data_IF_442025848834
#
_entry.id   IF_442025848834
#
_cell.length_a   1.000
_cell.length_b   1.000
_cell.length_c   1.000
_cell.angle_alpha   90.00
_cell.angle_beta   90.00
_cell.angle_gamma   90.00
#
_symmetry.space_group_name_H-M   'P 1'
#
loop_
_entity.id
_entity.type
_entity.pdbx_description
1 polymer ?
#
# COMPACT_ATOMS: atom_id res chain seq x y z
N UNK A 1 2.69 -4.98 -6.27
CA UNK A 1 2.31 -6.41 -5.38
C UNK A 1 1.61 -7.42 -5.21
N UNK A 2 2.17 -8.67 -5.18
CA UNK A 2 0.96 -9.88 -5.43
C UNK A 2 1.05 -10.80 -4.09
N UNK A 3 0.01 -11.73 -3.89
CA UNK A 3 0.09 -12.29 -2.49
C UNK A 3 1.20 -13.73 -2.86
N UNK A 4 1.75 -14.21 -4.06
CA UNK A 4 2.46 -15.48 -4.27
C UNK A 4 2.81 -15.36 -5.66
N UNK A 5 4.31 -16.03 -6.27
CA UNK A 5 4.80 -15.72 -7.19
C UNK A 5 4.95 -17.44 -7.44
N UNK A 6 4.72 -18.10 -8.85
CA UNK A 6 4.89 -19.65 -8.94
C UNK A 6 5.18 -19.75 -10.69
N UNK A 7 5.57 -20.37 -10.99
CA UNK A 7 6.33 -20.99 -12.36
C UNK A 7 4.41 -20.61 -13.26
N UNK A 8 5.02 -20.27 -14.34
CA UNK A 8 3.89 -19.72 -15.51
C UNK A 8 2.86 -20.79 -15.57
N UNK A 9 3.94 -22.00 -16.16
CA UNK A 9 2.75 -23.48 -16.28
C UNK A 9 2.13 -23.52 -14.81
N UNK A 10 2.08 -23.02 -13.49
CA UNK A 10 1.23 -23.48 -12.38
C UNK A 10 0.14 -22.49 -12.10
N UNK A 11 0.42 -21.42 -12.90
CA UNK A 11 -0.47 -20.24 -12.80
C UNK A 11 -1.61 -19.93 -12.06
N UNK A 12 -2.62 -21.09 -13.52
CA UNK A 12 -3.82 -20.99 -13.38
C UNK A 12 -4.38 -22.14 -12.20
N UNK A 13 -3.22 -23.17 -11.94
CA UNK A 13 -3.89 -24.48 -11.69
C UNK A 13 -3.87 -24.03 -9.86
N UNK A 14 -3.23 -23.15 -9.05
CA UNK A 14 -2.81 -22.64 -8.08
C UNK A 14 -4.08 -21.02 -7.87
N UNK A 15 -3.66 -20.42 -8.70
CA UNK A 15 -4.99 -19.45 -8.92
C UNK A 15 -6.63 -20.07 -8.45
N UNK A 16 -6.86 -21.61 -9.30
CA UNK A 16 -8.27 -22.10 -9.02
C UNK A 16 -8.02 -22.93 -7.77
N UNK A 17 -7.14 -23.72 -7.48
CA UNK A 17 -7.48 -24.07 -6.00
C UNK A 17 -7.15 -23.41 -5.07
N UNK A 18 -7.08 -21.67 -5.02
CA UNK A 18 -7.25 -20.81 -3.92
C UNK A 18 -8.83 -20.34 -4.04
N UNK A 19 -9.52 -20.30 -5.30
CA UNK A 19 -10.83 -20.27 -5.71
C UNK A 19 -11.42 -21.33 -5.28
N UNK A 20 -11.47 -22.72 -5.62
CA UNK A 20 -11.86 -23.80 -4.67
C UNK A 20 -11.85 -23.48 -3.34
N UNK A 21 -10.85 -22.93 -2.63
CA UNK A 21 -10.92 -23.24 -1.32
C UNK A 21 -11.85 -22.25 -0.79
N UNK A 22 -11.99 -20.98 -1.33
CA UNK A 22 -12.68 -19.79 -0.82
C UNK A 22 -14.14 -20.12 -1.31
N UNK A 23 -14.17 -21.04 -2.43
CA UNK A 23 -16.49 -21.47 -2.84
C UNK A 23 -16.66 -22.34 -1.38
N UNK A 24 -15.48 -23.02 -0.76
CA UNK A 24 -16.28 -23.96 0.22
C UNK A 24 -16.37 -23.45 1.44
N UNK A 25 -16.51 -22.14 1.52
CA UNK A 25 -16.87 -20.78 2.99
C UNK A 25 -17.69 -20.78 2.80
N UNK A 26 -18.82 -20.27 4.21
CA UNK A 26 -20.20 -19.85 3.55
C UNK A 26 -19.67 -18.32 3.14
N UNK A 27 -20.63 -18.08 1.99
CA UNK A 27 -20.32 -16.92 1.04
C UNK A 27 -21.05 -15.59 1.90
N UNK A 28 -21.70 -15.52 2.79
CA UNK A 28 -22.11 -14.98 3.74
C UNK A 28 -21.15 -13.78 5.06
N UNK A 29 -20.12 -15.14 5.38
CA UNK A 29 -18.65 -14.14 6.27
C UNK A 29 -18.47 -13.92 5.31
N UNK A 30 -17.82 -14.53 3.84
CA UNK A 30 -16.87 -13.44 3.66
C UNK A 30 -17.09 -12.28 2.62
N UNK A 31 -18.36 -12.30 2.07
CA UNK A 31 -18.93 -11.00 2.10
C UNK A 31 -18.75 -9.92 2.78
N UNK A 32 -19.24 -10.55 4.05
CA UNK A 32 -18.75 -9.19 5.49
C UNK A 32 -17.71 -9.02 5.15
N UNK A 33 -16.72 -10.19 5.76
CA UNK A 33 -15.26 -9.74 6.18
C UNK A 33 -14.66 -9.13 5.01
N UNK A 34 -15.00 -9.09 3.35
CA UNK A 34 -14.03 -8.75 2.52
C UNK A 34 -14.71 -6.97 2.05
N UNK A 35 -16.09 -6.90 2.79
CA UNK A 35 -16.74 -5.59 2.71
C UNK A 35 -15.65 -4.68 3.64
N UNK A 36 -15.40 -4.88 5.18
CA UNK A 36 -14.57 -4.64 6.14
C UNK A 36 -13.63 -4.54 5.79
N UNK A 37 -12.66 -5.67 4.84
CA UNK A 37 -11.76 -5.49 4.74
C UNK A 37 -11.39 -3.92 3.09
N UNK A 38 -12.42 -3.37 3.00
CA UNK A 38 -12.84 -2.91 1.39
C UNK A 38 -13.28 -1.26 2.02
N UNK A 39 -13.69 -0.97 3.31
CA UNK A 39 -14.27 0.16 3.55
C UNK A 39 -13.98 0.89 2.84
N UNK A 40 -14.31 1.67 1.64
CA UNK A 40 -13.97 2.81 0.51
C UNK A 40 -13.89 4.11 1.55
N UNK A 41 -14.97 4.22 2.31
CA UNK A 41 -15.13 5.79 3.08
C UNK A 41 -13.98 5.58 4.04
N UNK A 42 -13.73 4.82 4.89
CA UNK A 42 -12.36 5.04 5.85
C UNK A 42 -11.36 4.63 5.16
N UNK A 43 -11.01 4.26 3.87
CA UNK A 43 -9.98 4.31 3.43
C UNK A 43 -9.71 5.38 2.76
N UNK A 44 -10.88 6.35 1.92
CA UNK A 44 -10.89 7.63 1.63
C UNK A 44 -9.86 8.27 2.95
N UNK A 45 -10.47 8.41 4.03
CA UNK A 45 -10.83 9.16 5.08
C UNK A 45 -9.67 9.11 5.42
N UNK A 46 -8.61 7.83 5.74
CA UNK A 46 -7.38 8.20 5.58
C UNK A 46 -6.36 8.54 4.67
N UNK A 47 -6.81 8.32 3.52
CA UNK A 47 -6.24 9.05 2.47
C UNK A 47 -5.68 10.30 2.50
N UNK A 48 -7.39 11.20 2.60
CA UNK A 48 -6.78 12.58 2.93
C UNK A 48 -6.33 12.87 4.24
N UNK A 49 -6.40 12.02 5.44
CA UNK A 49 -5.85 12.50 6.83
C UNK A 49 -3.59 12.36 5.85
N UNK A 50 -3.56 11.42 5.36
CA UNK A 50 -2.13 11.37 4.97
C UNK A 50 -1.92 12.39 4.31
N UNK A 51 -2.57 12.60 3.36
CA UNK A 51 -2.32 13.73 2.06
C UNK A 51 -1.63 15.18 3.06
N UNK A 52 -2.84 15.40 4.07
CA UNK A 52 -3.13 16.62 4.60
C UNK A 52 -1.03 16.70 5.46
N UNK A 53 -0.83 15.28 6.07
CA UNK A 53 0.33 15.42 6.60
C UNK A 53 1.67 15.42 6.06
N UNK A 54 1.12 14.34 4.69
CA UNK A 54 2.14 15.01 3.82
C UNK A 54 2.53 15.55 3.01
N UNK A 55 1.39 16.67 2.53
CA UNK A 55 1.95 18.39 2.48
C UNK A 55 2.47 18.67 3.37
N UNK A 56 1.85 19.51 4.90
CA UNK A 56 2.59 19.92 5.83
C UNK A 56 4.58 18.98 6.11
N UNK A 57 4.91 17.87 5.54
CA UNK A 57 5.98 18.17 5.63
C UNK A 57 7.00 18.35 4.54
N UNK A 58 5.95 18.37 3.20
CA UNK A 58 6.73 18.79 2.35
C UNK A 58 7.12 20.26 2.16
N UNK A 59 6.79 20.58 3.03
CA UNK A 59 6.88 22.31 3.39
C UNK A 59 8.29 22.12 4.38
N UNK A 60 8.65 21.12 5.05
CA UNK A 60 9.76 21.23 5.67
C UNK A 60 11.53 21.14 5.48
N UNK A 61 12.35 21.85 6.35
CA UNK A 61 13.59 21.96 5.49
C UNK A 61 14.23 20.13 5.37
N UNK A 62 13.84 19.55 6.09
CA UNK A 62 14.14 17.98 5.89
C UNK A 62 13.58 17.65 4.55
N UNK A 63 12.43 17.77 3.99
CA UNK A 63 11.96 17.65 2.88
C UNK A 63 12.51 18.97 1.89
N UNK A 64 12.84 19.75 1.70
CA UNK A 64 14.09 20.29 0.67
C UNK A 64 15.18 19.60 0.72
N UNK A 65 15.81 19.47 1.85
CA UNK A 65 17.33 18.86 1.84
C UNK A 65 17.37 17.23 1.14
N UNK A 66 16.07 16.43 1.57
CA UNK A 66 15.64 15.25 0.70
C UNK A 66 15.76 15.37 -1.00
N UNK A 67 14.79 16.11 -0.96
CA UNK A 67 15.19 16.99 -2.91
C UNK A 67 16.04 16.95 -3.30
N UNK A 68 17.20 17.98 -2.47
CA UNK A 68 18.00 18.40 -3.45
C UNK A 68 19.04 17.56 -3.57
N UNK A 69 19.38 16.80 -2.13
CA UNK A 69 19.49 15.51 -2.23
C UNK A 69 19.55 14.25 -3.27
N UNK A 70 18.44 14.10 -3.43
CA UNK A 70 18.08 13.71 -4.76
C UNK A 70 18.56 13.86 -6.22
N UNK A 71 18.03 15.28 -6.51
CA UNK A 71 18.37 16.05 -7.33
C UNK A 71 20.10 15.87 -7.80
N UNK A 72 20.72 16.10 -6.99
CA UNK A 72 22.22 16.10 -6.63
C UNK A 72 22.82 14.51 -6.85
N UNK A 73 22.02 13.45 -6.53
CA UNK A 73 22.37 11.76 -7.16
C UNK A 73 23.70 12.04 -5.53
N UNK A 74 22.88 12.50 -4.36
CA UNK A 74 24.05 12.30 -2.96
C UNK A 74 23.00 11.95 -2.30
N UNK A 75 23.56 11.38 -0.80
CA UNK A 75 23.03 11.06 0.18
C UNK A 75 22.16 12.36 1.12
N UNK A 76 21.07 12.40 1.08
CA UNK A 76 20.65 13.49 2.61
C UNK A 76 21.46 13.69 3.56
N UNK A 77 21.56 14.97 4.15
CA UNK A 77 22.19 15.08 5.20
C UNK A 77 20.81 15.70 6.29
N UNK A 78 20.50 15.19 7.10
CA UNK A 78 19.74 15.78 7.95
C UNK A 78 20.10 16.64 9.11
N UNK A 79 21.76 16.31 9.27
CA UNK A 79 22.23 16.76 10.74
C UNK A 79 21.87 18.30 10.65
N UNK A 80 21.91 18.75 10.00
CA UNK A 80 21.76 20.44 10.17
C UNK A 80 20.42 21.31 9.79
N UNK A 81 19.13 20.59 9.92
CA UNK A 81 17.67 20.58 9.32
C UNK A 81 16.58 20.31 10.49
N UNK A 82 17.64 19.36 11.41
CA UNK A 82 16.22 19.01 12.70
C UNK A 82 16.56 19.58 14.09
#
# INVERSE_FOLDING_TARGET
LANAVVPADELRARARAAADQLAKRPLGALTVTKRLMRDAEAIADLMDKEGALFAERLQTAEAREAFMAFAERRAPDFSKVG
#
